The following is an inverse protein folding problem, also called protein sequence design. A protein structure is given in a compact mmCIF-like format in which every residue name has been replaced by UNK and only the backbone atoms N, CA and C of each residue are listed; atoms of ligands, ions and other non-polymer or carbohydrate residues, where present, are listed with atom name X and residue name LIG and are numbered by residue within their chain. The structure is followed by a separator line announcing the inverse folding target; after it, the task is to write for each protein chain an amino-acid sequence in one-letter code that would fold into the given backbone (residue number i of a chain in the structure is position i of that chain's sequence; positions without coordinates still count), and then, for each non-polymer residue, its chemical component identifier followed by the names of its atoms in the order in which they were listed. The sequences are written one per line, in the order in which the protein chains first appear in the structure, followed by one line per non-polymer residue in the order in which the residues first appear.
data_IF_535024718526
#
_entry.id   IF_535024718526
#
_cell.length_a   1.000
_cell.length_b   1.000
_cell.length_c   1.000
_cell.angle_alpha   90.00
_cell.angle_beta   90.00
_cell.angle_gamma   90.00
#
_symmetry.space_group_name_H-M   'P 1'
#
loop_
_entity.id
_entity.type
_entity.pdbx_description
1 polymer ?
#
# COMPACT_ATOMS: atom_id res chain seq x y z
N UNK A 1 14.67 15.60 -15.79
CA UNK A 1 14.30 15.44 -14.09
C UNK A 1 13.21 14.41 -14.81
N UNK A 2 13.70 12.73 -14.30
CA UNK A 2 12.53 12.22 -13.91
C UNK A 2 11.58 12.34 -13.21
N UNK A 3 10.43 12.23 -13.26
CA UNK A 3 9.71 12.92 -11.99
C UNK A 3 9.35 11.00 -11.01
N UNK A 4 9.26 11.30 -9.92
CA UNK A 4 8.56 10.01 -8.87
C UNK A 4 7.64 10.57 -8.24
N UNK A 5 6.34 9.50 -8.15
CA UNK A 5 5.03 10.08 -7.71
C UNK A 5 5.14 8.75 -7.22
N UNK A 6 4.66 9.39 -5.91
CA UNK A 6 3.72 7.94 -5.45
C UNK A 6 2.58 8.96 -4.62
N UNK A 7 1.32 7.61 -4.94
CA UNK A 7 0.33 7.46 -4.69
C UNK A 7 -0.53 6.81 -3.64
N UNK A 8 -1.56 7.23 -2.51
CA UNK A 8 -1.87 6.34 -1.67
C UNK A 8 -2.75 7.02 -0.40
N UNK A 9 -3.55 6.27 -0.34
CA UNK A 9 -4.88 6.03 0.43
C UNK A 9 -5.86 5.21 0.56
N UNK A 10 -7.07 5.15 1.01
CA UNK A 10 -8.28 4.80 0.67
C UNK A 10 -8.83 4.56 -0.77
N UNK A 11 -7.77 4.32 -1.37
CA UNK A 11 -9.00 4.17 -3.02
C UNK A 11 -9.78 3.20 -3.17
N UNK A 12 -10.61 2.73 -2.22
CA UNK A 12 -11.99 1.85 -2.26
C UNK A 12 -12.56 1.05 -3.50
N UNK A 13 -11.28 0.70 -3.99
CA UNK A 13 -11.46 -0.64 -5.17
C UNK A 13 -11.91 -1.95 -4.22
N UNK A 14 -12.70 -3.06 -4.39
CA UNK A 14 -13.17 -3.98 -3.78
C UNK A 14 -13.16 -5.01 -4.66
N UNK A 15 -13.40 -6.28 -4.27
CA UNK A 15 -13.46 -7.42 -4.89
C UNK A 15 -14.54 -7.81 -6.09
N UNK A 16 -14.73 -8.37 -6.97
CA UNK A 16 -15.49 -8.77 -8.16
C UNK A 16 -15.75 -10.51 -7.59
N UNK A 17 -16.04 -10.50 -6.49
CA UNK A 17 -16.31 -11.94 -5.75
C UNK A 17 -17.77 -11.91 -4.69
N UNK A 18 -18.29 -13.30 -4.63
CA UNK A 18 -19.26 -13.26 -3.32
C UNK A 18 -18.37 -13.36 -2.24
N UNK A 19 -19.33 -12.70 -1.23
CA UNK A 19 -18.56 -12.72 0.21
C UNK A 19 -18.75 -13.61 0.64
N UNK A 20 -18.81 -14.96 -0.11
CA UNK A 20 -18.86 -16.36 1.34
C UNK A 20 -17.67 -17.42 0.55
N UNK A 21 -17.28 -16.54 -0.99
CA UNK A 21 -16.41 -17.01 -1.46
C UNK A 21 -14.87 -16.67 -0.46
N UNK A 22 -14.81 -15.35 -1.11
CA UNK A 22 -13.84 -13.86 -0.59
C UNK A 22 -13.32 -14.62 1.03
N UNK A 23 -14.26 -14.78 1.79
CA UNK A 23 -13.71 -14.75 3.13
C UNK A 23 -13.53 -16.56 3.14
N UNK A 24 -13.51 -17.49 2.10
CA UNK A 24 -12.98 -18.64 2.34
C UNK A 24 -12.06 -18.65 2.08
N UNK A 25 -11.52 -18.10 0.80
CA UNK A 25 -9.80 -17.70 0.37
C UNK A 25 -9.41 -17.29 1.91
N UNK A 26 -9.67 -15.91 2.10
CA UNK A 26 -8.93 -15.16 3.48
C UNK A 26 -8.55 -16.60 4.74
N UNK A 27 -10.14 -17.40 5.05
CA UNK A 27 -9.73 -17.97 6.35
C UNK A 27 -8.60 -19.04 5.90
N UNK A 28 -8.34 -19.19 4.54
CA UNK A 28 -7.00 -20.17 4.07
C UNK A 28 -6.02 -19.06 4.13
N UNK A 29 -5.77 -17.83 4.25
CA UNK A 29 -4.77 -16.82 3.88
C UNK A 29 -4.40 -17.20 2.30
N UNK A 30 -4.86 -17.34 1.41
CA UNK A 30 -4.99 -17.73 -0.11
C UNK A 30 -5.12 -16.27 -0.59
N UNK A 31 -3.91 -15.58 -0.15
CA UNK A 31 -3.77 -14.02 -0.59
C UNK A 31 -4.13 -14.23 -2.21
N UNK A 32 -3.34 -14.71 -2.90
CA UNK A 32 -2.93 -15.00 -4.87
C UNK A 32 -4.40 -15.50 -5.23
N UNK A 33 -4.81 -16.31 -4.81
CA UNK A 33 -5.58 -16.89 -5.33
C UNK A 33 -7.69 -15.50 -4.95
N UNK A 34 -6.76 -14.89 -3.76
CA UNK A 34 -8.13 -13.68 -3.76
C UNK A 34 -7.90 -12.41 -4.46
N UNK A 35 -6.88 -12.37 -4.95
CA UNK A 35 -6.01 -10.83 -5.97
C UNK A 35 -6.72 -11.05 -7.34
N UNK A 36 -7.11 -12.33 -7.64
CA UNK A 36 -7.48 -12.21 -8.83
C UNK A 36 -8.67 -11.68 -8.82
N UNK A 37 -9.55 -11.60 -7.85
CA UNK A 37 -10.93 -10.68 -7.90
C UNK A 37 -10.49 -9.67 -7.50
N UNK A 38 -9.12 -8.57 -7.45
CA UNK A 38 -9.29 -7.64 -6.80
C UNK A 38 -9.67 -6.30 -8.04
N UNK A 39 -9.98 -5.62 -7.68
CA UNK A 39 -10.75 -4.65 -8.53
C UNK A 39 -9.63 -3.37 -9.64
N UNK A 40 -8.50 -3.18 -8.68
CA UNK A 40 -7.53 -2.46 -8.61
C UNK A 40 -5.99 -3.12 -9.65
N UNK A 41 -6.08 -3.92 -8.81
CA UNK A 41 -5.34 -5.46 -9.76
C UNK A 41 -5.45 -4.97 -11.32
N UNK A 42 -6.81 -5.40 -11.29
CA UNK A 42 -7.11 -5.30 -13.16
C UNK A 42 -7.40 -4.24 -13.94
N UNK A 43 -7.55 -3.55 -13.06
CA UNK A 43 -7.53 -1.79 -13.60
C UNK A 43 -6.21 -1.91 -13.84
N UNK A 44 -4.83 -2.33 -13.50
CA UNK A 44 -3.44 -2.02 -13.44
C UNK A 44 -3.45 -3.05 -14.58
N UNK A 45 -3.33 -3.75 -14.86
CA UNK A 45 -3.51 -4.75 -15.87
C UNK A 45 -4.00 -4.64 -17.21
N UNK A 46 -5.03 -3.95 -17.44
CA UNK A 46 -5.87 -3.31 -18.16
C UNK A 46 -5.18 -2.35 -19.02
N UNK A 47 -4.70 -1.66 -18.11
CA UNK A 47 -4.24 0.09 -18.97
C UNK A 47 -5.14 1.32 -18.35
N UNK A 48 -5.79 0.94 -16.99
CA UNK A 48 -6.83 1.97 -16.99
C UNK A 48 -6.41 3.37 -16.66
N UNK A 49 -6.77 3.73 -15.48
CA UNK A 49 -6.83 4.89 -14.75
C UNK A 49 -5.50 5.45 -14.70
N UNK A 50 -4.80 4.18 -13.62
CA UNK A 50 -3.54 3.86 -13.10
C UNK A 50 -2.46 3.10 -14.58
N UNK A 51 -2.42 3.42 -15.43
CA UNK A 51 -1.84 2.62 -16.92
C UNK A 51 -0.34 3.55 -16.59
N UNK A 52 0.82 2.49 -16.26
CA UNK A 52 2.20 2.98 -16.43
C UNK A 52 2.35 2.84 -14.49
N UNK A 53 1.46 2.68 -13.72
CA UNK A 53 1.69 2.66 -12.48
C UNK A 53 1.95 1.10 -11.47
N UNK A 54 2.75 1.03 -10.62
CA UNK A 54 3.07 0.13 -10.26
C UNK A 54 2.64 0.01 -9.04
N UNK A 55 2.48 -1.08 -8.18
CA UNK A 55 2.12 -1.52 -6.80
C UNK A 55 2.79 -2.91 -6.45
N UNK A 56 3.36 -2.80 -5.31
CA UNK A 56 4.29 -4.11 -4.86
C UNK A 56 3.12 -4.83 -4.63
N UNK A 57 3.37 -6.90 -4.49
CA UNK A 57 2.99 -7.77 -4.20
C UNK A 57 2.23 -7.67 -2.66
N UNK A 58 0.99 -8.11 -2.88
CA UNK A 58 0.03 -7.78 -1.24
C UNK A 58 0.07 -9.24 -0.67
N UNK A 59 1.05 -9.24 0.03
CA UNK A 59 0.89 -10.50 1.21
C UNK A 59 0.22 -10.35 2.26
N UNK A 60 -0.31 -9.62 2.35
CA UNK A 60 -1.27 -9.33 3.89
C UNK A 60 -2.25 -9.12 3.40
N UNK A 61 -3.67 -9.51 4.70
CA UNK A 61 -5.05 -9.74 4.69
C UNK A 61 -5.66 -8.62 4.29
N UNK A 62 -7.00 -8.59 3.86
CA UNK A 62 -7.46 -7.62 3.48
C UNK A 62 -7.50 -6.64 4.52
N UNK A 63 -7.64 -5.05 4.36
CA UNK A 63 -7.48 -3.63 5.23
C UNK A 63 -8.94 -3.53 6.09
N UNK A 64 -9.73 -3.89 4.85
CA UNK A 64 -11.46 -3.19 5.38
C UNK A 64 -12.32 -4.80 5.24
N UNK A 65 -13.30 -4.37 5.65
CA UNK A 65 -14.01 -3.89 6.77
C UNK A 65 -14.30 -4.87 8.37
N UNK A 66 -13.19 -4.68 8.70
CA UNK A 66 -13.02 -4.83 10.38
C UNK A 66 -14.41 -4.30 11.33
N UNK A 67 -14.41 -5.33 12.45
CA UNK A 67 -15.35 -4.67 13.22
C UNK A 67 -14.84 -3.44 14.26
N UNK A 68 -15.86 -2.75 14.74
CA UNK A 68 -15.17 -1.57 15.84
C UNK A 68 -14.66 -2.21 17.28
N UNK A 69 -15.05 -3.51 17.25
CA UNK A 69 -14.78 -4.54 18.19
C UNK A 69 -12.99 -4.40 18.52
N UNK A 70 -12.38 -4.77 19.62
CA UNK A 70 -11.27 -5.19 20.18
C UNK A 70 -10.71 -6.10 19.37
N UNK A 71 -11.50 -7.16 18.80
CA UNK A 71 -11.46 -8.46 17.70
C UNK A 71 -10.80 -8.65 16.64
N UNK A 72 -9.80 -9.29 16.14
CA UNK A 72 -9.76 -8.95 14.39
C UNK A 72 -10.40 -9.66 13.69
N UNK A 73 -11.65 -9.41 13.60
CA UNK A 73 -12.23 -10.00 12.72
C UNK A 73 -13.21 -9.21 12.08
N UNK A 74 -13.34 -9.26 11.04
CA UNK A 74 -14.47 -8.63 9.61
C UNK A 74 -15.80 -8.51 9.97
N UNK A 75 -16.47 -7.72 9.85
CA UNK A 75 -17.75 -7.19 10.07
C UNK A 75 -18.30 -8.19 9.20
N UNK A 76 -19.96 -8.93 9.82
CA UNK A 76 -20.52 -10.16 8.91
C UNK A 76 -20.02 -11.33 9.39
N UNK A 77 -19.08 -12.11 10.03
CA UNK A 77 -18.33 -13.07 10.32
C UNK A 77 -19.11 -13.63 11.48
N UNK A 78 -20.06 -13.08 12.40
CA UNK A 78 -21.53 -13.27 13.24
C UNK A 78 -22.06 -12.86 12.95
N UNK A 79 -23.73 -13.07 13.65
CA UNK A 79 -25.02 -12.43 13.75
C UNK A 79 -24.23 -11.20 14.32
N UNK A 80 -24.29 -9.95 13.34
CA UNK A 80 -23.78 -8.68 14.17
C UNK A 80 -24.23 -7.98 14.83
N UNK A 81 -24.03 -7.37 16.14
CA UNK A 81 -24.70 -6.24 17.00
C UNK A 81 -25.46 -5.01 16.23
N UNK A 82 -26.81 -4.90 16.35
CA UNK A 82 -27.92 -4.21 15.45
C UNK A 82 -26.96 -3.24 14.53
N UNK A 83 -26.80 -2.79 13.69
CA UNK A 83 -26.42 -2.09 12.48
C UNK A 83 -25.04 -1.80 11.48
N UNK A 84 -24.45 -2.59 11.67
CA UNK A 84 -23.24 -2.75 11.58
C UNK A 84 -23.59 -3.32 9.90
N UNK A 85 -23.57 -2.24 8.79
CA UNK A 85 -23.12 -2.93 7.54
C UNK A 85 -22.52 -3.76 6.87
N UNK A 86 -22.47 -5.30 6.77
CA UNK A 86 -21.51 -6.56 6.12
C UNK A 86 -21.59 -5.95 4.49
N UNK A 87 -19.95 -5.85 4.51
CA UNK A 87 -19.40 -5.74 3.26
C UNK A 87 -18.34 -7.07 3.33
N UNK A 88 -17.95 -7.38 2.10
CA UNK A 88 -16.93 -8.55 1.44
C UNK A 88 -15.66 -7.39 1.99
N UNK A 89 -14.64 -8.41 2.60
CA UNK A 89 -13.40 -7.96 2.85
C UNK A 89 -12.70 -7.45 1.68
N UNK A 90 -11.89 -6.16 1.59
CA UNK A 90 -11.06 -5.83 0.19
C UNK A 90 -10.25 -5.45 0.66
N UNK A 91 -9.04 -4.77 0.26
CA UNK A 91 -7.79 -3.93 0.03
C UNK A 91 -8.38 -2.51 -0.39
N UNK A 92 -8.93 -2.26 0.25
CA UNK A 92 -9.33 -0.51 0.00
C UNK A 92 -7.75 0.36 0.29
N UNK A 93 -7.12 0.19 0.98
CA UNK A 93 -5.71 1.08 1.53
C UNK A 93 -4.44 0.59 0.36
N UNK A 94 -4.52 1.34 -0.17
CA UNK A 94 -2.97 1.01 -1.41
C UNK A 94 -1.94 2.07 -1.49
N UNK A 95 -1.36 1.72 -1.87
CA UNK A 95 0.15 2.70 -2.30
C UNK A 95 1.13 2.22 -3.73
N UNK A 96 0.53 3.10 -4.75
CA UNK A 96 1.55 3.15 -5.72
C UNK A 96 2.37 3.81 -5.99
N UNK A 97 3.00 3.77 -6.83
CA UNK A 97 4.23 4.17 -7.01
C UNK A 97 4.25 4.46 -8.87
N UNK A 98 4.60 5.52 -9.55
CA UNK A 98 5.24 5.97 -10.93
C UNK A 98 6.57 6.56 -10.90
N UNK A 99 7.43 6.29 -12.28
CA UNK A 99 8.40 6.53 -12.50
C UNK A 99 9.56 5.45 -12.28
N UNK A 100 10.48 6.06 -12.94
CA UNK A 100 12.24 5.26 -12.65
C UNK A 100 13.24 5.70 -11.76
N UNK A 101 13.32 4.27 -10.98
CA UNK A 101 14.50 4.54 -10.35
C UNK A 101 14.10 4.51 -8.88
N UNK A 102 12.88 3.82 -8.61
CA UNK A 102 11.64 3.35 -7.49
C UNK A 102 11.91 2.10 -7.27
N UNK A 103 12.23 1.72 -5.73
CA UNK A 103 12.14 0.04 -5.81
C UNK A 103 11.75 0.23 -4.62
N UNK A 104 10.37 -0.71 -4.49
CA UNK A 104 9.67 -0.53 -3.07
C UNK A 104 10.33 -2.22 -2.03
N UNK A 105 10.69 -1.69 -1.02
CA UNK A 105 11.63 -2.35 -0.01
C UNK A 105 10.69 -3.74 0.59
N UNK A 106 9.75 -2.82 1.17
CA UNK A 106 8.68 -3.26 1.98
C UNK A 106 7.08 -3.35 2.02
N UNK A 107 6.06 -3.90 1.63
CA UNK A 107 4.70 -3.37 1.61
C UNK A 107 4.24 -4.47 3.05
N UNK A 108 3.42 -3.41 3.81
CA UNK A 108 2.72 -4.56 4.68
C UNK A 108 1.44 -3.89 5.58
N UNK A 109 1.26 -4.51 6.06
CA UNK A 109 -0.22 -3.82 7.01
C UNK A 109 0.22 -4.02 8.87
N UNK A 110 -0.45 -3.02 9.08
CA UNK A 110 -0.14 -3.00 10.66
C UNK A 110 -1.18 -3.17 11.42
N UNK A 111 -1.39 -3.64 12.13
CA UNK A 111 -2.37 -4.37 13.18
C UNK A 111 -3.21 -3.35 14.43
N UNK A 112 -2.87 -2.16 14.26
CA UNK A 112 -3.74 -0.86 14.91
C UNK A 112 -4.86 -1.66 14.76
N UNK A 113 -5.53 -1.12 15.57
CA UNK A 113 -7.31 -1.75 15.76
C UNK A 113 -8.15 -0.10 16.21
N UNK A 114 -7.79 0.90 15.73
CA UNK A 114 -8.23 2.12 15.80
C UNK A 114 -9.64 2.56 14.94
N UNK A 115 -9.55 1.71 14.23
CA UNK A 115 -10.22 2.34 12.68
C UNK A 115 -10.62 0.63 12.36
N UNK A 116 -12.17 0.83 11.69
CA UNK A 116 -12.38 -0.59 10.70
C UNK A 116 -11.43 -0.63 9.47
N UNK A 117 -10.91 0.09 9.30
CA UNK A 117 -9.42 -0.43 8.49
C UNK A 117 -8.19 -0.62 9.83
N UNK A 118 -7.07 -1.02 8.50
CA UNK A 118 -6.03 -1.38 9.19
C UNK A 118 -5.02 -0.58 8.26
N UNK A 119 -4.02 0.38 8.80
CA UNK A 119 -3.21 0.81 8.08
C UNK A 119 -1.91 -0.16 7.81
N UNK A 120 -1.41 0.96 6.69
CA UNK A 120 -0.54 -0.05 5.56
C UNK A 120 0.15 1.06 5.43
N UNK A 121 1.33 0.72 5.15
CA UNK A 121 2.50 1.21 4.91
C UNK A 121 3.88 0.81 3.64
N UNK A 122 4.61 0.99 3.33
CA UNK A 122 5.83 0.71 2.55
C UNK A 122 6.76 1.68 2.67
N UNK A 123 7.79 0.79 2.29
CA UNK A 123 9.28 1.57 2.41
C UNK A 123 9.78 1.11 0.50
N UNK A 124 10.16 2.66 0.24
CA UNK A 124 10.66 2.57 -0.98
C UNK A 124 12.72 2.92 -0.84
N UNK A 125 13.41 2.74 -2.01
CA UNK A 125 14.72 2.53 -2.13
C UNK A 125 14.45 3.93 -3.49
N UNK A 126 14.81 5.14 -3.26
CA UNK A 126 15.42 5.63 -4.52
C UNK A 126 16.62 6.37 -5.39
N UNK A 127 16.99 6.89 -6.50
CA UNK A 127 18.17 7.30 -7.14
C UNK A 127 18.10 8.67 -7.25
N UNK A 128 18.64 9.40 -5.85
CA UNK A 128 18.37 10.82 -6.35
C UNK A 128 19.64 11.45 -6.99
N UNK A 129 19.13 12.38 -8.43
CA UNK A 129 19.98 12.82 -8.86
C UNK A 129 20.53 14.40 -8.38
N UNK A 130 21.78 14.66 -7.53
CA UNK A 130 22.07 16.21 -6.80
C UNK A 130 23.03 16.83 -8.06
N UNK A 131 21.88 17.98 -8.70
CA UNK A 131 22.37 18.94 -9.52
C UNK A 131 23.18 19.76 -8.63
N UNK A 132 24.29 19.67 -8.76
CA UNK A 132 25.19 20.53 -8.01
C UNK A 132 25.45 21.54 -8.73
N UNK A 133 24.75 22.90 -8.32
CA UNK A 133 24.92 24.34 -9.00
C UNK A 133 26.36 24.75 -8.65
N UNK A 134 27.16 24.56 -10.57
CA UNK A 134 28.32 25.35 -10.01
C UNK A 134 28.20 27.03 -9.47
N UNK A 135 27.87 27.14 -8.09
CA UNK A 135 28.31 28.52 -7.80
C UNK A 135 28.20 28.52 -5.73
N UNK A 136 29.55 28.30 -5.71
CA UNK A 136 29.53 28.81 -4.24
C UNK A 136 30.05 27.28 -3.38
N UNK A 137 30.40 26.88 -2.54
CA UNK A 137 30.45 25.97 -1.44
C UNK A 137 29.89 25.82 -0.92
N UNK A 138 28.69 25.22 -1.19
CA UNK A 138 27.11 24.96 -0.27
C UNK A 138 28.21 23.67 1.40
N UNK A 139 28.08 24.16 2.28
CA UNK A 139 28.69 23.46 3.69
C UNK A 139 27.62 22.25 3.37
N UNK A 140 28.01 21.02 3.59
CA UNK A 140 27.56 19.53 3.67
C UNK A 140 26.80 19.43 5.33
N UNK A 141 26.48 20.94 5.83
CA UNK A 141 25.84 20.70 7.21
C UNK A 141 24.42 20.80 7.56
N UNK A 142 23.77 21.27 6.57
CA UNK A 142 22.17 21.15 6.57
C UNK A 142 21.34 20.32 5.75
N UNK A 143 21.90 18.92 5.50
CA UNK A 143 21.57 17.69 4.78
C UNK A 143 21.00 17.18 6.26
N UNK A 144 20.03 16.51 6.58
CA UNK A 144 19.34 15.63 7.75
C UNK A 144 20.32 14.40 7.64
N UNK A 145 20.95 14.26 8.52
CA UNK A 145 21.82 13.09 8.59
C UNK A 145 21.47 11.46 8.20
N UNK A 146 20.12 11.44 7.89
CA UNK A 146 19.31 10.81 7.16
C UNK A 146 19.27 10.36 5.56
N UNK A 147 19.80 11.62 5.14
CA UNK A 147 20.52 11.69 3.53
C UNK A 147 21.35 11.46 3.46
N UNK A 148 22.96 11.49 4.25
CA UNK A 148 24.04 11.71 4.07
C UNK A 148 24.75 9.99 4.73
N UNK A 149 24.52 9.41 3.66
CA UNK A 149 25.78 8.05 3.78
C UNK A 149 25.65 7.59 2.10
N UNK A 150 27.01 7.74 2.20
CA UNK A 150 27.65 7.78 0.84
C UNK A 150 28.64 6.65 1.25
N UNK A 151 28.89 5.87 -0.10
CA UNK A 151 29.45 5.85 -1.14
C UNK A 151 28.46 5.06 -2.48
N UNK A 152 27.33 4.20 -2.15
CA UNK A 152 26.33 3.69 -3.11
C UNK A 152 25.21 3.98 -3.11
N UNK A 153 24.54 5.68 -3.11
CA UNK A 153 23.40 6.54 -3.09
C UNK A 153 21.90 5.50 -3.59
N UNK A 154 21.60 4.67 -2.50
CA UNK A 154 20.62 4.24 -2.22
C UNK A 154 20.08 4.99 -1.19
N UNK A 155 19.17 5.86 -1.26
CA UNK A 155 18.04 6.60 -0.04
C UNK A 155 17.21 5.97 -0.14
N UNK A 156 16.78 5.15 0.98
CA UNK A 156 15.39 4.69 1.50
C UNK A 156 14.67 5.44 2.48
N UNK A 157 13.64 5.82 1.64
CA UNK A 157 12.46 6.72 2.65
C UNK A 157 11.27 5.99 2.47
N UNK A 158 10.43 5.86 4.19
CA UNK A 158 9.98 5.47 4.29
C UNK A 158 8.78 6.08 4.28
N UNK A 159 7.53 5.88 3.76
CA UNK A 159 6.06 6.29 3.58
C UNK A 159 5.30 5.79 4.65
N UNK A 160 4.76 6.56 5.78
CA UNK A 160 4.05 5.81 6.71
C UNK A 160 2.26 6.12 6.17
#
# INVERSE_FOLDING_TARGET
MSNRIFWFGDLNYRLYSEDNFARHLIRKQDWKALQEYDQLQKELEEGGVFEGWKEGDIEFAPTYKYSSSTTNRYCGSLPSRSGEKQRTPAWCDRILWYGKGVEQLHYFRGESKFSDHRPVSALFSTQIEIKSSSRGLMELENIPQTILLNPNNVSSQCFM
#
